data_IF_793393379021
#
_entry.id   IF_793393379021
#
_cell.length_a   1.000
_cell.length_b   1.000
_cell.length_c   1.000
_cell.angle_alpha   90.00
_cell.angle_beta   90.00
_cell.angle_gamma   90.00
#
_symmetry.space_group_name_H-M   'P 1'
#
loop_
_entity.id
_entity.type
_entity.pdbx_description
1 polymer ?
#
# COMPACT_ATOMS: atom_id res chain seq x y z
N UNK A 1 -46.47 -43.87 3.79
CA UNK A 1 -44.91 -44.83 3.34
C UNK A 1 -44.20 -43.40 3.08
N UNK A 2 -43.75 -42.76 3.47
CA UNK A 2 -42.70 -41.83 3.16
C UNK A 2 -41.28 -42.74 2.58
N UNK A 3 -40.97 -42.47 1.62
CA UNK A 3 -40.27 -42.57 0.52
C UNK A 3 -38.54 -42.63 1.42
N UNK A 4 -37.71 -43.70 1.57
CA UNK A 4 -36.28 -43.76 2.10
C UNK A 4 -35.92 -42.67 1.57
N UNK A 5 -35.44 -42.21 -0.16
CA UNK A 5 -34.60 -41.44 -0.94
C UNK A 5 -35.13 -40.03 -0.33
N UNK A 6 -36.40 -39.90 -0.13
CA UNK A 6 -37.03 -38.26 0.10
C UNK A 6 -36.31 -38.02 2.13
N UNK A 7 -36.22 -38.95 2.33
CA UNK A 7 -34.99 -38.96 3.93
C UNK A 7 -33.92 -38.59 3.79
N UNK A 8 -33.12 -39.45 2.67
CA UNK A 8 -32.26 -39.03 2.24
C UNK A 8 -31.57 -37.35 1.67
N UNK A 9 -32.36 -37.40 1.53
CA UNK A 9 -32.21 -35.67 0.35
C UNK A 9 -32.15 -34.33 1.26
N UNK A 10 -33.55 -35.28 2.71
CA UNK A 10 -33.27 -33.93 3.51
C UNK A 10 -32.51 -33.79 4.67
N UNK A 11 -31.69 -35.23 4.80
CA UNK A 11 -30.44 -35.45 5.43
C UNK A 11 -29.43 -34.28 5.10
N UNK A 12 -29.25 -33.65 4.09
CA UNK A 12 -28.36 -33.36 3.23
C UNK A 12 -28.53 -31.75 2.99
N UNK A 13 -29.44 -31.15 3.71
CA UNK A 13 -29.68 -29.96 3.72
C UNK A 13 -28.65 -29.60 4.77
N UNK A 14 -27.45 -28.91 4.72
CA UNK A 14 -26.04 -28.55 5.35
C UNK A 14 -27.28 -27.04 5.82
N UNK A 15 -27.50 -27.29 7.35
CA UNK A 15 -28.35 -26.15 7.99
C UNK A 15 -27.17 -24.71 7.83
N UNK A 16 -27.17 -24.05 7.13
CA UNK A 16 -26.31 -22.66 6.62
C UNK A 16 -27.19 -21.70 7.73
N UNK A 17 -26.51 -22.29 8.66
CA UNK A 17 -26.79 -21.41 10.03
C UNK A 17 -26.66 -19.78 9.68
N UNK A 18 -26.99 -18.52 9.12
CA UNK A 18 -27.19 -17.41 8.87
C UNK A 18 -27.05 -16.51 10.27
N UNK A 19 -26.05 -16.55 10.99
CA UNK A 19 -25.53 -15.36 12.04
C UNK A 19 -26.19 -14.20 11.53
N UNK A 20 -26.69 -13.30 12.88
CA UNK A 20 -26.78 -12.14 12.85
C UNK A 20 -25.74 -11.01 12.14
N UNK A 21 -26.25 -9.99 12.50
CA UNK A 21 -25.58 -9.25 11.78
C UNK A 21 -23.92 -8.07 13.48
N UNK A 22 -24.18 -8.85 13.87
CA UNK A 22 -23.57 -8.51 15.32
C UNK A 22 -23.09 -9.73 15.72
N UNK A 23 -23.30 -10.95 15.35
CA UNK A 23 -22.96 -12.27 15.40
C UNK A 23 -21.63 -12.81 14.60
N UNK A 24 -20.86 -13.53 15.17
CA UNK A 24 -19.88 -14.78 14.52
C UNK A 24 -19.96 -16.27 14.47
N UNK A 25 -19.52 -17.05 13.16
CA UNK A 25 -19.69 -18.22 13.44
C UNK A 25 -18.72 -18.93 14.11
N UNK A 26 -18.93 -19.75 14.85
CA UNK A 26 -18.21 -21.12 15.75
C UNK A 26 -18.47 -22.26 15.15
N UNK A 27 -18.07 -22.95 14.60
CA UNK A 27 -18.62 -24.27 13.83
C UNK A 27 -20.15 -24.28 13.65
N UNK A 28 -21.13 -24.39 14.66
CA UNK A 28 -22.66 -24.64 14.07
C UNK A 28 -23.33 -23.87 15.04
N UNK A 29 -22.37 -22.72 15.99
CA UNK A 29 -23.29 -21.82 16.98
C UNK A 29 -22.79 -20.22 16.53
N UNK A 30 -24.02 -19.71 16.44
CA UNK A 30 -23.84 -17.90 16.52
C UNK A 30 -23.23 -17.31 17.97
N UNK A 31 -22.41 -16.79 17.48
CA UNK A 31 -22.05 -16.10 18.93
C UNK A 31 -21.86 -14.57 18.95
N UNK A 32 -22.17 -13.91 19.84
CA UNK A 32 -21.93 -12.33 20.21
C UNK A 32 -20.55 -11.67 19.69
N UNK A 33 -20.66 -10.91 18.58
CA UNK A 33 -18.99 -10.16 18.32
C UNK A 33 -18.49 -9.37 19.61
N UNK A 34 -17.16 -9.37 19.58
CA UNK A 34 -16.70 -8.05 20.50
C UNK A 34 -16.64 -6.87 19.51
N UNK A 35 -16.97 -5.94 20.88
CA UNK A 35 -16.85 -4.29 20.66
C UNK A 35 -15.57 -3.72 19.74
N UNK A 36 -15.63 -3.20 19.34
CA UNK A 36 -14.11 -2.16 18.38
C UNK A 36 -13.53 -2.09 19.72
N UNK A 37 -11.93 -2.42 19.38
CA UNK A 37 -10.93 -2.30 20.53
C UNK A 37 -10.32 -3.50 21.45
N UNK A 38 -11.66 -4.88 21.21
CA UNK A 38 -11.42 -5.80 21.79
C UNK A 38 -11.39 -7.12 20.82
N UNK A 39 -10.71 -8.46 21.39
CA UNK A 39 -10.60 -9.70 20.48
C UNK A 39 -11.11 -10.29 21.25
N UNK A 40 -11.63 -11.68 21.04
CA UNK A 40 -11.96 -12.67 21.71
C UNK A 40 -10.82 -12.98 22.43
N UNK A 41 -11.22 -13.67 23.85
CA UNK A 41 -10.03 -14.21 24.79
C UNK A 41 -10.96 -15.69 25.21
N UNK A 42 -12.57 -15.53 25.21
CA UNK A 42 -12.62 -17.38 24.92
C UNK A 42 -14.29 -17.05 24.41
N UNK A 43 -14.33 -18.01 23.20
CA UNK A 43 -15.42 -18.34 22.47
C UNK A 43 -16.83 -18.52 23.27
N UNK A 44 -18.03 -18.02 22.86
CA UNK A 44 -19.23 -18.74 23.36
C UNK A 44 -19.09 -19.83 23.57
N UNK A 45 -20.48 -20.44 24.14
CA UNK A 45 -20.64 -21.92 24.19
C UNK A 45 -21.96 -21.70 24.31
N UNK A 46 -22.99 -22.79 23.84
CA UNK A 46 -24.62 -23.00 24.49
C UNK A 46 -25.06 -22.30 25.09
N UNK A 47 -24.00 -22.32 26.59
CA UNK A 47 -24.59 -21.67 27.89
C UNK A 47 -23.73 -20.34 28.19
N UNK A 48 -23.10 -19.72 27.40
CA UNK A 48 -21.74 -18.41 27.93
C UNK A 48 -21.40 -17.94 26.94
N UNK A 49 -21.27 -16.33 27.07
CA UNK A 49 -21.61 -15.65 25.77
C UNK A 49 -20.05 -15.27 25.55
N UNK A 50 -19.57 -14.73 24.42
CA UNK A 50 -18.25 -14.52 24.13
C UNK A 50 -17.26 -13.80 25.19
N UNK A 51 -16.36 -14.15 26.01
CA UNK A 51 -15.76 -13.51 26.50
C UNK A 51 -14.96 -12.45 25.52
N UNK A 52 -14.26 -11.36 26.11
CA UNK A 52 -13.88 -9.92 25.19
C UNK A 52 -12.69 -9.59 26.00
N UNK A 53 -11.57 -9.52 25.67
CA UNK A 53 -9.87 -8.33 26.07
C UNK A 53 -9.75 -7.52 25.06
N UNK A 54 -9.44 -6.16 25.99
CA UNK A 54 -9.14 -5.48 25.14
C UNK A 54 -7.67 -5.41 24.22
N UNK A 55 -7.41 -4.86 23.04
CA UNK A 55 -6.22 -4.93 22.64
C UNK A 55 -4.85 -4.12 23.25
N UNK A 56 -3.72 -4.69 23.11
CA UNK A 56 -2.52 -3.76 23.94
C UNK A 56 -2.57 -2.66 22.84
N UNK A 57 -1.65 -1.48 23.48
CA UNK A 57 -1.47 0.11 22.88
C UNK A 57 -0.97 -0.50 21.44
N UNK A 58 -0.25 -1.10 20.92
CA UNK A 58 0.70 -1.69 19.95
C UNK A 58 -0.77 -2.04 17.98
N UNK A 59 -1.52 -2.45 18.86
CA UNK A 59 -2.75 -3.70 18.21
C UNK A 59 -3.94 -2.52 18.29
N UNK A 60 -5.00 -3.07 17.31
CA UNK A 60 -6.46 -2.02 17.15
C UNK A 60 -7.18 -3.55 16.60
N UNK A 61 -8.40 -2.64 16.59
CA UNK A 61 -9.23 -3.70 15.93
C UNK A 61 -10.36 -2.71 15.52
N UNK A 62 -11.00 -2.04 15.06
CA UNK A 62 -12.04 -0.82 14.48
C UNK A 62 -13.14 -1.14 14.11
N UNK A 63 -13.42 -2.29 14.03
CA UNK A 63 -15.05 -3.01 13.76
C UNK A 63 -15.47 -4.37 15.10
N UNK A 64 -16.50 -4.29 14.54
CA UNK A 64 -17.00 -5.54 15.70
C UNK A 64 -16.69 -6.56 15.06
N UNK A 65 -16.01 -7.75 16.05
CA UNK A 65 -15.61 -9.15 15.38
C UNK A 65 -15.39 -10.15 15.88
N UNK A 66 -14.99 -11.24 15.72
CA UNK A 66 -15.30 -12.65 16.47
C UNK A 66 -13.69 -12.95 16.45
N UNK A 67 -12.61 -12.25 16.26
CA UNK A 67 -11.02 -12.41 15.91
C UNK A 67 -10.57 -12.77 17.58
N UNK A 68 -9.89 -13.85 17.82
CA UNK A 68 -8.77 -13.92 18.90
C UNK A 68 -7.53 -12.86 18.82
N UNK A 69 -7.29 -12.88 17.91
CA UNK A 69 -5.96 -11.50 17.97
C UNK A 69 -6.40 -10.47 16.71
N UNK A 70 -5.79 -9.05 17.67
CA UNK A 70 -6.00 -8.10 16.70
C UNK A 70 -4.98 -7.72 15.90
N UNK A 71 -5.20 -6.47 15.04
CA UNK A 71 -4.37 -6.28 13.90
C UNK A 71 -3.12 -5.25 14.41
N UNK A 72 -1.70 -5.33 14.29
CA UNK A 72 -0.92 -4.72 14.67
C UNK A 72 -1.04 -3.14 13.97
N UNK A 73 -0.90 -2.50 14.77
CA UNK A 73 -0.47 -0.92 14.30
C UNK A 73 0.13 -0.25 13.08
N UNK A 74 0.38 0.28 12.57
CA UNK A 74 0.89 1.00 11.29
C UNK A 74 1.57 1.63 11.98
N UNK A 75 2.83 1.35 11.34
CA UNK A 75 4.37 2.05 12.00
C UNK A 75 4.59 3.56 10.77
N UNK A 76 4.73 4.67 11.43
CA UNK A 76 5.18 5.74 10.45
C UNK A 76 6.46 5.94 10.58
N UNK A 77 7.30 5.35 9.55
CA UNK A 77 8.61 5.70 9.77
C UNK A 77 8.62 6.79 9.25
N UNK A 78 10.05 7.64 9.99
CA UNK A 78 10.71 8.80 8.94
C UNK A 78 11.49 8.57 8.20
N UNK A 79 11.88 7.56 8.12
CA UNK A 79 12.88 6.94 6.58
C UNK A 79 11.86 7.10 5.13
N UNK A 80 10.55 6.87 5.65
CA UNK A 80 9.74 7.60 4.41
C UNK A 80 8.85 8.89 4.64
N UNK A 81 9.96 9.71 5.39
CA UNK A 81 9.42 11.08 5.48
C UNK A 81 7.65 11.41 6.33
N UNK A 82 7.75 10.14 6.89
CA UNK A 82 6.61 10.47 8.00
C UNK A 82 6.48 10.64 9.51
N UNK A 83 5.36 11.05 9.54
CA UNK A 83 4.82 11.01 11.13
C UNK A 83 3.80 10.56 11.98
N UNK A 84 3.61 10.03 12.84
CA UNK A 84 2.52 10.25 13.27
C UNK A 84 1.73 11.31 13.91
N UNK A 85 0.60 10.85 13.14
CA UNK A 85 -0.42 11.88 12.99
C UNK A 85 -1.23 12.00 14.41
N UNK A 86 -2.04 11.07 14.29
CA UNK A 86 -2.81 10.39 15.25
C UNK A 86 -2.07 8.80 15.78
N UNK A 87 -1.88 8.43 17.16
CA UNK A 87 -1.19 7.93 17.72
C UNK A 87 -2.89 6.49 17.67
N UNK A 88 -1.87 5.15 17.63
CA UNK A 88 -2.65 4.30 17.90
C UNK A 88 -3.53 4.19 18.66
N UNK A 89 -4.58 3.48 18.93
CA UNK A 89 -5.77 2.60 20.20
C UNK A 89 -6.39 1.91 20.11
N UNK A 90 -6.61 1.29 21.32
CA UNK A 90 -7.06 -0.22 20.95
C UNK A 90 -8.01 -0.56 19.47
N UNK A 91 -8.89 0.61 19.61
CA UNK A 91 -10.32 0.56 18.52
C UNK A 91 -9.71 1.32 17.38
N UNK A 92 -8.95 2.22 16.98
CA UNK A 92 -8.46 2.68 15.72
C UNK A 92 -6.82 2.62 15.32
N UNK A 93 -6.59 2.09 13.65
CA UNK A 93 -4.95 2.44 13.56
C UNK A 93 -4.26 3.43 14.19
N UNK A 94 -3.14 3.51 13.86
CA UNK A 94 -1.95 4.59 13.78
C UNK A 94 -2.17 5.50 12.31
N UNK A 95 -2.55 6.67 12.18
CA UNK A 95 -2.62 7.80 11.03
C UNK A 95 -1.29 8.20 10.81
N UNK A 96 -0.75 7.79 9.79
CA UNK A 96 0.36 8.81 8.86
C UNK A 96 0.39 10.00 8.65
N UNK A 97 0.81 10.91 8.80
CA UNK A 97 1.07 12.37 8.08
C UNK A 97 2.69 12.54 7.63
N UNK A 98 2.42 13.82 7.04
CA UNK A 98 4.43 13.72 6.12
C UNK A 98 4.94 14.69 7.58
N UNK A 99 6.23 14.89 7.00
CA UNK A 99 7.26 15.56 8.12
C UNK A 99 7.05 16.70 7.32
N UNK A 100 7.93 17.85 7.62
CA UNK A 100 7.88 19.17 7.25
C UNK A 100 8.55 18.72 6.23
N UNK A 101 8.51 20.00 5.01
CA UNK A 101 9.24 19.52 3.45
C UNK A 101 8.68 18.52 2.89
N UNK A 102 8.32 17.51 3.38
CA UNK A 102 7.71 16.59 2.49
C UNK A 102 6.24 16.69 2.04
N UNK A 103 6.01 16.24 0.82
CA UNK A 103 4.94 15.85 0.39
C UNK A 103 4.29 14.38 0.49
N UNK A 104 3.02 14.11 -0.04
CA UNK A 104 3.09 13.06 -0.19
C UNK A 104 2.84 12.13 -1.60
N UNK A 105 3.23 11.44 -1.57
CA UNK A 105 3.15 10.06 -2.94
C UNK A 105 2.33 9.34 -2.55
N UNK A 106 2.05 8.73 -2.22
CA UNK A 106 0.75 7.79 -1.34
C UNK A 106 0.00 8.08 -0.57
N UNK A 107 -1.18 9.00 -0.62
CA UNK A 107 -2.18 9.14 -0.25
C UNK A 107 -3.16 8.25 0.23
N UNK A 108 -3.61 8.09 1.45
CA UNK A 108 -4.69 6.81 2.23
C UNK A 108 -6.36 8.18 2.34
N UNK A 109 -6.67 7.68 2.92
CA UNK A 109 -8.38 7.91 3.52
C UNK A 109 -7.90 9.07 4.46
N UNK A 110 -7.05 9.15 5.61
CA UNK A 110 -6.82 9.74 6.53
C UNK A 110 -5.57 10.56 6.73
N UNK A 111 -4.49 9.83 5.44
CA UNK A 111 -2.62 10.10 6.03
C UNK A 111 -2.17 9.55 4.84
N UNK A 112 -1.08 9.43 4.61
CA UNK A 112 0.16 9.24 3.86
C UNK A 112 0.98 8.09 4.10
N UNK A 113 0.96 6.89 3.16
CA UNK A 113 1.64 6.04 3.14
C UNK A 113 3.37 6.29 2.94
N UNK A 114 3.72 7.26 2.00
CA UNK A 114 5.37 7.32 2.05
C UNK A 114 5.41 8.93 1.34
N UNK A 115 5.98 9.37 1.70
CA UNK A 115 6.19 10.78 1.24
C UNK A 115 7.83 11.14 1.20
N UNK A 116 7.97 11.93 -0.20
CA UNK A 116 9.07 12.66 -0.74
C UNK A 116 9.82 13.95 -0.31
N UNK A 117 11.13 13.94 -0.14
CA UNK A 117 11.28 15.19 0.77
C UNK A 117 11.18 16.25 -0.94
N UNK A 118 11.14 17.89 -0.64
CA UNK A 118 11.12 18.55 -1.66
C UNK A 118 12.08 19.11 -2.20
N UNK A 119 13.08 19.15 -1.02
CA UNK A 119 14.31 19.25 -1.75
C UNK A 119 15.08 18.29 -2.25
N UNK A 120 14.86 16.92 -1.78
CA UNK A 120 15.67 15.85 -2.67
C UNK A 120 14.68 15.86 -4.17
N UNK A 121 13.62 16.40 -4.24
CA UNK A 121 13.28 16.51 -5.84
C UNK A 121 14.08 17.65 -6.51
N UNK A 122 13.78 18.64 -5.82
CA UNK A 122 14.98 19.25 -6.43
C UNK A 122 16.32 19.10 -6.88
N UNK A 123 17.47 18.18 -6.00
CA UNK A 123 18.63 17.95 -5.83
C UNK A 123 18.35 16.68 -7.30
N UNK A 124 17.46 15.72 -7.34
CA UNK A 124 17.49 14.67 -8.33
C UNK A 124 17.24 15.46 -9.69
N UNK A 125 16.17 16.59 -10.19
CA UNK A 125 15.72 17.12 -11.64
C UNK A 125 17.47 18.17 -11.87
N UNK A 126 17.83 18.93 -10.26
CA UNK A 126 19.32 19.84 -11.02
C UNK A 126 19.98 18.34 -11.35
N UNK A 127 20.26 17.56 -10.88
CA UNK A 127 21.13 16.03 -11.53
C UNK A 127 21.02 15.80 -12.79
N UNK A 128 19.70 15.40 -12.83
CA UNK A 128 18.86 14.92 -14.26
C UNK A 128 19.43 16.04 -15.32
N UNK A 129 19.19 17.34 -14.67
CA UNK A 129 19.50 18.77 -15.90
C UNK A 129 20.69 18.83 -15.82
N UNK A 130 21.74 18.51 -15.28
CA UNK A 130 23.18 18.69 -15.10
C UNK A 130 23.83 17.49 -16.12
N UNK A 131 23.30 16.08 -16.25
CA UNK A 131 23.51 14.99 -16.51
C UNK A 131 23.45 15.14 -18.49
N UNK A 132 22.16 15.71 -18.78
CA UNK A 132 21.15 16.15 -20.24
C UNK A 132 22.34 17.38 -20.32
N UNK A 133 22.49 18.17 -19.94
CA UNK A 133 23.60 19.37 -19.94
C UNK A 133 24.66 18.98 -20.52
N UNK A 134 25.57 18.17 -20.13
CA UNK A 134 27.23 17.51 -20.51
C UNK A 134 26.65 16.78 -21.69
N UNK A 135 25.58 15.91 -21.79
CA UNK A 135 25.42 14.71 -23.33
C UNK A 135 25.18 16.09 -24.22
N UNK A 136 24.38 17.25 -24.16
CA UNK A 136 24.00 18.12 -25.18
C UNK A 136 25.65 18.69 -25.69
N UNK A 137 26.05 19.38 -24.44
CA UNK A 137 27.35 20.05 -25.28
C UNK A 137 28.46 18.81 -25.55
N UNK A 138 28.73 17.71 -25.30
CA UNK A 138 29.28 16.60 -25.84
C UNK A 138 28.88 16.48 -27.80
N UNK A 139 27.53 16.42 -27.53
CA UNK A 139 27.16 16.49 -29.17
C UNK A 139 27.32 17.30 -30.09
N UNK A 140 27.20 18.73 -29.06
CA UNK A 140 27.27 19.81 -30.29
C UNK A 140 29.20 20.24 -30.46
N UNK A 141 30.07 19.66 -29.55
CA UNK A 141 31.27 19.65 -29.48
C UNK A 141 31.91 19.00 -31.02
N UNK A 142 30.97 17.57 -30.70
CA UNK A 142 31.09 16.70 -31.45
C UNK A 142 30.65 17.04 -33.16
N UNK A 143 29.85 17.78 -32.94
CA UNK A 143 28.96 18.38 -34.51
C UNK A 143 30.04 19.36 -35.27
N UNK A 144 30.58 20.35 -34.67
CA UNK A 144 31.94 21.46 -34.47
C UNK A 144 32.95 20.63 -35.08
N UNK A 145 33.17 19.60 -35.06
CA UNK A 145 34.56 19.05 -35.16
C UNK A 145 34.23 18.55 -36.55
N UNK A 146 33.60 17.91 -36.58
CA UNK A 146 32.65 17.17 -37.90
C UNK A 146 33.07 18.49 -39.08
N UNK A 147 32.01 19.03 -38.43
CA UNK A 147 32.21 20.42 -39.63
C UNK A 147 33.39 21.13 -39.89
N UNK A 148 34.59 21.11 -38.78
CA UNK A 148 35.73 21.31 -39.73
C UNK A 148 36.67 20.37 -39.87
N UNK A 149 36.13 18.94 -39.60
CA UNK A 149 37.01 18.37 -40.93
C UNK A 149 36.45 18.64 -42.18
N UNK A 150 35.49 18.87 -42.65
CA UNK A 150 34.59 18.79 -43.81
C UNK A 150 35.60 19.80 -44.49
N UNK A 151 35.53 21.45 -43.67
CA UNK A 151 36.76 22.15 -44.17
C UNK A 151 38.07 22.10 -44.30
N UNK A 152 38.27 21.23 -44.01
CA UNK A 152 39.88 20.80 -44.13
C UNK A 152 40.13 20.01 -45.18
N UNK A 153 39.11 19.28 -45.79
CA UNK A 153 39.41 18.73 -46.56
C UNK A 153 38.84 19.31 -48.35
N UNK A 154 39.22 20.46 -48.84
CA UNK A 154 38.30 20.77 -50.04
C UNK A 154 38.37 19.62 -50.93
N UNK A 155 37.28 19.07 -51.67
CA UNK A 155 37.21 18.10 -52.44
C UNK A 155 38.15 18.32 -53.45
N UNK A 156 39.37 18.29 -53.65
CA UNK A 156 40.01 18.08 -55.34
C UNK A 156 38.64 17.61 -56.61
N UNK A 157 37.95 18.64 -56.77
CA UNK A 157 37.51 18.54 -57.93
C UNK A 157 38.29 18.22 -59.46
N UNK A 158 38.46 17.07 -59.84
CA UNK A 158 39.34 17.13 -60.99
C UNK A 158 39.23 17.49 -61.95
N UNK A 159 38.26 18.28 -62.35
CA UNK A 159 37.52 18.67 -63.93
C UNK A 159 38.46 17.72 -64.84
N UNK A 160 37.76 17.09 -65.24
CA UNK A 160 38.29 16.00 -66.68
C UNK A 160 37.62 16.83 -68.09
N UNK A 161 38.47 17.72 -68.33
CA UNK A 161 38.26 18.31 -69.67
C UNK A 161 38.97 17.22 -70.81
N UNK A 162 38.01 16.90 -71.30
CA UNK A 162 38.36 15.57 -72.48
C UNK A 162 37.85 16.93 -74.21
N UNK A 163 39.09 16.23 -75.19
CA UNK A 163 38.94 17.40 -76.77
C UNK A 163 37.90 16.85 -77.23
#
# INVERSE_FOLDING_TARGET
MIDLPIILTLLNIELSIACGRAEYRIVDECCPMCSPGNRVHKHCTEFTSTSCVPCTDSTFLDEPNGLTACIQCTNCDPGFGLKVKQPCRPSSDTVCGTLEGFYCLDPTKDGCRAARDTAAVNLVNTSATQEQHLQILCVLTALVILIQMDHLHPASHTHNVIP
#
